data_IF_550265303697
#
_entry.id   IF_550265303697
#
_cell.length_a   1.000
_cell.length_b   1.000
_cell.length_c   1.000
_cell.angle_alpha   90.00
_cell.angle_beta   90.00
_cell.angle_gamma   90.00
#
_symmetry.space_group_name_H-M   'P 1'
#
loop_
_entity.id
_entity.type
_entity.pdbx_description
1 polymer ?
#
# COMPACT_ATOMS: atom_id res chain seq x y z
N UNK A 1 19.90 -14.34 19.77
CA UNK A 1 20.64 -13.18 19.30
C UNK A 1 19.90 -12.83 17.76
N UNK A 2 19.41 -11.37 17.80
CA UNK A 2 18.88 -11.08 16.49
C UNK A 2 19.21 -11.82 15.36
N UNK A 3 19.15 -12.12 14.15
CA UNK A 3 19.38 -12.56 13.01
C UNK A 3 20.01 -10.96 12.20
N UNK A 4 21.50 -11.10 12.07
CA UNK A 4 21.56 -9.29 11.10
C UNK A 4 20.63 -9.70 9.73
N UNK A 5 19.77 -8.65 9.37
CA UNK A 5 18.39 -8.65 8.82
C UNK A 5 19.42 -8.97 7.20
N UNK A 6 18.73 -9.87 6.21
CA UNK A 6 18.91 -9.89 4.92
C UNK A 6 17.59 -9.30 3.81
N UNK A 7 17.46 -8.29 4.39
CA UNK A 7 16.12 -8.07 3.61
C UNK A 7 16.26 -7.21 2.31
N UNK A 8 15.49 -7.91 1.47
CA UNK A 8 15.64 -7.60 0.35
C UNK A 8 13.95 -7.42 -0.31
N UNK A 9 13.53 -6.03 -0.83
CA UNK A 9 12.13 -5.72 -1.19
C UNK A 9 12.09 -5.45 -2.55
N UNK A 10 11.03 -6.16 -3.47
CA UNK A 10 10.92 -6.30 -4.60
C UNK A 10 8.96 -5.28 -4.78
N UNK A 11 9.22 -4.58 -5.08
CA UNK A 11 8.36 -3.71 -5.08
C UNK A 11 8.25 -2.41 -6.36
N UNK A 12 7.61 -1.78 -6.55
CA UNK A 12 6.89 -1.11 -7.41
C UNK A 12 6.38 0.76 -6.99
N UNK A 13 6.26 1.49 -7.60
CA UNK A 13 5.96 2.75 -6.96
C UNK A 13 4.26 2.79 -7.52
N UNK A 14 3.81 2.01 -5.84
CA UNK A 14 2.25 1.77 -6.00
C UNK A 14 2.09 2.19 -4.23
N UNK A 15 0.81 2.70 -4.31
CA UNK A 15 0.32 2.35 -2.67
C UNK A 15 0.83 1.43 -1.07
N UNK A 16 0.40 0.33 -1.97
CA UNK A 16 1.09 -1.37 -1.84
C UNK A 16 2.91 -1.58 -1.67
N UNK A 17 3.20 -0.91 -2.68
CA UNK A 17 4.68 -0.58 -2.90
C UNK A 17 5.43 -0.29 -1.69
N UNK A 18 5.04 1.19 -1.66
CA UNK A 18 5.77 2.45 -0.95
C UNK A 18 5.74 2.06 0.75
N UNK A 19 4.27 1.36 0.85
CA UNK A 19 3.99 1.12 2.60
C UNK A 19 4.98 0.17 2.92
N UNK A 20 5.70 -0.84 2.33
CA UNK A 20 6.62 -1.65 3.08
C UNK A 20 7.94 -0.73 2.98
N UNK A 21 8.34 -0.08 2.10
CA UNK A 21 9.93 0.85 1.98
C UNK A 21 9.64 2.30 3.65
N UNK A 22 8.38 2.25 3.40
CA UNK A 22 8.00 3.35 4.80
C UNK A 22 8.10 2.25 5.78
N UNK A 23 7.81 1.57 5.77
CA UNK A 23 7.97 0.41 7.33
C UNK A 23 9.02 0.21 7.80
N UNK A 24 10.29 -0.05 6.46
CA UNK A 24 11.52 0.08 6.79
C UNK A 24 12.08 0.54 7.03
N UNK A 25 12.00 1.90 6.69
CA UNK A 25 12.50 3.21 7.18
C UNK A 25 11.93 3.97 8.37
N UNK A 26 11.14 3.53 8.89
CA UNK A 26 10.60 4.20 10.26
C UNK A 26 11.48 2.87 11.42
N UNK A 27 11.79 1.79 10.94
CA UNK A 27 12.11 1.00 11.88
C UNK A 27 13.52 1.46 11.88
N UNK A 28 14.26 2.13 10.97
CA UNK A 28 15.40 2.21 10.53
C UNK A 28 16.14 1.11 9.85
N UNK A 29 15.83 0.01 9.38
CA UNK A 29 16.30 -1.41 8.83
C UNK A 29 17.11 -1.29 7.19
N UNK A 30 18.39 -1.98 7.12
CA UNK A 30 19.23 -2.22 6.15
C UNK A 30 18.26 -2.79 5.62
N UNK A 31 18.17 -2.61 3.84
CA UNK A 31 17.61 -3.49 2.92
C UNK A 31 18.09 -2.89 1.80
N UNK A 32 18.22 -3.95 0.72
CA UNK A 32 18.21 -3.80 -0.59
C UNK A 32 16.62 -3.68 -1.44
N UNK A 33 16.33 -3.52 -2.14
CA UNK A 33 15.39 -3.32 -3.05
C UNK A 33 15.45 -4.13 -4.98
N UNK A 34 14.80 -4.55 -5.35
CA UNK A 34 14.26 -4.24 -6.98
C UNK A 34 12.92 -3.54 -7.63
N UNK A 35 13.25 -2.87 -8.22
CA UNK A 35 12.05 -2.44 -9.11
C UNK A 35 11.60 -3.13 -9.87
N UNK A 36 10.00 -3.35 -9.61
CA UNK A 36 9.51 -4.63 -10.82
C UNK A 36 8.37 -3.85 -11.73
N UNK A 37 8.76 -3.95 -12.92
CA UNK A 37 8.37 -3.14 -14.22
C UNK A 37 7.13 -3.64 -14.43
N UNK A 38 5.92 -3.38 -13.63
CA UNK A 38 4.48 -4.12 -13.93
C UNK A 38 4.25 -4.03 -15.25
N UNK A 39 4.04 -3.02 -15.98
CA UNK A 39 4.20 -2.55 -17.57
C UNK A 39 4.63 -3.21 -18.23
N UNK A 40 5.92 -4.26 -17.66
CA UNK A 40 6.85 -5.06 -18.66
C UNK A 40 5.96 -6.78 -18.23
N UNK A 41 5.48 -6.71 -17.13
CA UNK A 41 4.64 -8.03 -16.58
C UNK A 41 5.34 -8.77 -16.13
N UNK A 42 6.86 -8.04 -15.20
CA UNK A 42 7.79 -9.01 -14.24
C UNK A 42 7.38 -9.44 -13.34
N UNK A 43 6.10 -8.88 -12.56
CA UNK A 43 5.20 -10.02 -11.63
C UNK A 43 5.13 -10.74 -11.90
N UNK A 44 4.89 -11.42 -13.38
CA UNK A 44 4.77 -12.56 -13.22
C UNK A 44 5.52 -13.70 -14.52
N UNK A 45 6.93 -13.14 -13.39
CA UNK A 45 7.94 -13.72 -14.62
C UNK A 45 8.31 -15.01 -13.17
N UNK A 46 8.62 -16.94 -13.89
CA UNK A 46 9.15 -17.57 -12.46
C UNK A 46 9.80 -17.10 -11.36
N UNK A 47 10.84 -16.15 -11.87
CA UNK A 47 11.49 -16.22 -10.16
C UNK A 47 11.12 -14.88 -9.82
N UNK A 48 9.90 -13.85 -10.17
CA UNK A 48 9.19 -13.57 -9.18
C UNK A 48 7.36 -14.71 -8.36
N UNK A 49 7.27 -15.33 -8.98
CA UNK A 49 6.21 -16.34 -8.67
C UNK A 49 6.85 -17.23 -7.65
N UNK A 50 7.91 -17.52 -8.19
CA UNK A 50 8.74 -18.36 -6.92
C UNK A 50 8.84 -17.54 -5.49
N UNK A 51 8.67 -16.44 -5.68
CA UNK A 51 8.81 -15.81 -4.21
C UNK A 51 6.82 -15.15 -3.70
N UNK A 52 6.80 -14.89 -4.46
CA UNK A 52 4.58 -14.59 -4.11
C UNK A 52 4.23 -15.25 -5.69
N UNK A 53 3.30 -16.63 -5.45
CA UNK A 53 2.94 -17.30 -6.14
C UNK A 53 1.32 -16.25 -7.10
N UNK A 54 1.18 -15.30 -6.50
CA UNK A 54 0.05 -14.39 -6.44
C UNK A 54 0.45 -13.36 -7.62
N UNK A 55 1.76 -13.28 -7.86
CA UNK A 55 2.10 -12.90 -8.65
C UNK A 55 1.88 -11.05 -9.13
N UNK A 56 2.40 -10.73 -7.60
CA UNK A 56 1.75 -9.33 -6.84
C UNK A 56 2.63 -8.71 -6.55
N UNK A 57 3.01 -7.26 -6.09
CA UNK A 57 4.02 -6.91 -5.66
C UNK A 57 3.23 -5.70 -4.47
N UNK A 58 3.96 -5.58 -2.82
CA UNK A 58 4.69 -6.16 -2.83
C UNK A 58 5.17 -7.55 -2.59
N UNK A 59 6.64 -7.81 -2.80
CA UNK A 59 7.23 -8.98 -1.99
C UNK A 59 8.33 -8.92 -1.43
N UNK A 60 8.71 -9.67 -0.35
CA UNK A 60 9.66 -9.58 0.50
C UNK A 60 10.51 -11.05 0.47
N UNK A 61 12.16 -10.92 0.93
CA UNK A 61 12.71 -11.85 1.10
C UNK A 61 13.78 -11.39 2.19
N UNK A 62 13.79 -12.40 3.31
CA UNK A 62 14.89 -12.47 4.62
C UNK A 62 15.59 -13.44 5.11
N UNK A 63 16.09 -13.59 5.81
CA UNK A 63 17.09 -14.28 6.68
C UNK A 63 16.34 -14.74 7.98
N UNK A 64 15.65 -15.90 7.80
CA UNK A 64 14.54 -15.87 9.03
C UNK A 64 15.53 -16.29 10.37
N UNK A 65 14.62 -16.86 11.44
CA UNK A 65 15.45 -17.47 12.93
C UNK A 65 16.17 -18.55 12.35
N UNK A 66 15.60 -19.67 11.73
CA UNK A 66 16.12 -20.82 11.60
C UNK A 66 17.50 -20.85 10.73
N UNK A 67 17.97 -19.58 10.34
CA UNK A 67 19.35 -19.16 8.84
C UNK A 67 18.70 -19.51 7.66
N UNK A 68 17.19 -19.79 7.79
CA UNK A 68 17.03 -19.86 6.03
C UNK A 68 15.93 -18.96 5.59
N UNK A 69 15.56 -18.66 4.26
CA UNK A 69 15.32 -17.56 3.28
C UNK A 69 13.76 -17.86 3.60
N UNK A 70 13.18 -16.97 3.87
CA UNK A 70 11.75 -16.84 4.06
C UNK A 70 11.07 -16.14 3.16
N UNK A 71 10.44 -16.59 1.96
CA UNK A 71 9.63 -15.67 1.24
C UNK A 71 8.32 -15.03 1.89
N UNK A 72 7.72 -13.69 1.61
CA UNK A 72 6.75 -13.30 2.20
C UNK A 72 6.14 -12.01 0.93
N UNK A 73 5.06 -12.12 1.30
CA UNK A 73 3.82 -11.62 0.27
C UNK A 73 2.38 -11.02 0.66
N UNK A 74 1.82 -10.54 0.41
CA UNK A 74 0.59 -9.89 0.92
C UNK A 74 1.31 -8.38 2.28
N UNK A 75 1.32 -7.54 1.74
CA UNK A 75 2.05 -6.11 2.11
C UNK A 75 1.09 -5.92 3.74
N UNK A 76 0.24 -5.77 4.37
CA UNK A 76 -0.22 -6.62 5.76
C UNK A 76 0.62 -7.64 6.47
N UNK A 77 0.90 -8.82 5.79
CA UNK A 77 1.83 -9.88 6.73
C UNK A 77 2.85 -9.61 6.82
N UNK A 78 3.72 -8.75 5.46
CA UNK A 78 4.78 -7.79 5.48
C UNK A 78 5.23 -7.13 6.90
N UNK A 79 4.12 -6.61 6.84
CA UNK A 79 4.59 -5.37 8.02
C UNK A 79 4.52 -6.04 9.20
N UNK A 80 3.56 -7.28 9.41
CA UNK A 80 3.42 -8.17 11.00
C UNK A 80 4.73 -8.44 10.97
N UNK A 81 5.32 -9.13 9.87
CA UNK A 81 6.15 -9.72 9.97
C UNK A 81 7.54 -9.04 10.32
N UNK A 82 7.78 -7.58 9.78
CA UNK A 82 8.48 -7.05 10.11
C UNK A 82 8.81 -6.10 11.56
N UNK A 83 7.31 -6.03 12.21
CA UNK A 83 7.59 -5.41 13.72
C UNK A 83 7.57 -6.62 14.63
N UNK A 84 7.07 -8.19 13.99
CA UNK A 84 7.37 -8.86 14.88
C UNK A 84 8.55 -9.19 15.56
N UNK A 85 9.55 -9.33 14.01
CA UNK A 85 11.27 -9.75 13.92
C UNK A 85 12.09 -8.68 14.73
N UNK A 86 11.58 -7.53 14.36
CA UNK A 86 12.57 -6.56 14.31
C UNK A 86 12.09 -5.33 15.47
N UNK A 87 10.49 -4.98 15.30
CA UNK A 87 10.28 -3.88 16.51
C UNK A 87 10.19 -3.82 17.98
N UNK A 88 11.56 -4.84 18.73
CA UNK A 88 11.45 -4.42 19.88
C UNK A 88 10.94 -3.75 20.77
N UNK A 89 11.18 -2.52 20.67
CA UNK A 89 10.97 -1.46 21.32
C UNK A 89 9.40 -1.00 21.00
N UNK A 90 8.74 -1.55 20.15
CA UNK A 90 7.23 -0.86 19.82
C UNK A 90 7.29 0.39 19.01
N UNK A 91 7.88 0.83 18.07
CA UNK A 91 8.23 2.06 17.89
C UNK A 91 7.20 2.28 17.16
N UNK A 92 6.56 1.72 16.07
CA UNK A 92 5.11 1.38 15.36
C UNK A 92 4.47 0.08 15.43
N UNK A 93 4.28 -0.58 16.67
CA UNK A 93 3.25 -1.41 16.85
C UNK A 93 3.48 -1.38 18.53
N UNK A 94 2.61 -2.15 18.72
CA UNK A 94 1.96 -2.70 20.26
C UNK A 94 2.48 -3.88 20.86
N UNK A 95 2.52 -4.46 22.05
CA UNK A 95 3.12 -5.70 22.31
C UNK A 95 2.29 -6.59 22.17
N UNK A 96 2.20 -8.20 21.57
CA UNK A 96 1.15 -9.03 21.00
C UNK A 96 0.48 -9.27 22.12
N UNK A 97 -0.67 -10.04 22.30
CA UNK A 97 -1.89 -9.81 22.96
C UNK A 97 -2.70 -8.25 23.83
N UNK A 98 -1.56 -7.49 23.90
CA UNK A 98 -2.33 -5.89 24.15
C UNK A 98 -3.93 -5.71 23.33
N UNK A 99 -4.28 -4.98 24.34
CA UNK A 99 -5.81 -4.22 23.59
C UNK A 99 -5.32 -3.45 22.01
N UNK A 100 -4.27 -2.75 22.23
CA UNK A 100 -3.55 -1.55 20.94
C UNK A 100 -3.02 -2.44 20.02
N UNK A 101 -2.68 -4.03 20.19
CA UNK A 101 -2.12 -4.64 19.43
C UNK A 101 -3.91 -5.41 18.77
N UNK A 102 -4.49 -6.09 18.96
CA UNK A 102 -5.70 -6.34 18.28
C UNK A 102 -6.45 -4.68 17.67
N UNK A 103 -6.71 -4.01 18.07
CA UNK A 103 -7.25 -2.83 17.70
C UNK A 103 -6.54 -2.72 16.36
N UNK A 104 -4.96 -2.17 16.27
CA UNK A 104 -4.10 -1.95 15.37
C UNK A 104 -4.17 -3.77 13.86
N UNK A 105 -4.38 -4.50 14.24
CA UNK A 105 -4.71 -5.64 13.52
C UNK A 105 -6.20 -5.51 12.55
N UNK A 106 -7.18 -4.92 13.59
CA UNK A 106 -8.24 -4.67 12.82
C UNK A 106 -8.59 -3.39 11.90
N UNK A 107 -7.72 -2.40 11.92
CA UNK A 107 -7.26 -1.51 11.18
C UNK A 107 -6.50 -1.51 9.85
N UNK A 108 -5.48 -2.73 10.53
CA UNK A 108 -4.57 -3.51 9.21
C UNK A 108 -5.95 -4.37 8.24
N UNK A 109 -6.55 -4.88 8.83
CA UNK A 109 -7.37 -5.76 7.93
C UNK A 109 -8.40 -5.08 7.21
N UNK A 110 -8.90 -3.79 7.70
CA UNK A 110 -9.83 -3.02 7.37
C UNK A 110 -9.34 -2.24 6.41
N UNK A 111 -8.02 -1.86 5.92
CA UNK A 111 -7.36 -1.79 4.72
C UNK A 111 -7.52 -2.30 3.53
N UNK A 112 -6.67 -3.98 4.22
CA UNK A 112 -6.47 -4.93 3.01
C UNK A 112 -7.80 -5.60 2.79
N UNK A 113 -8.86 -5.31 3.18
CA UNK A 113 -9.91 -5.67 3.18
C UNK A 113 -11.20 -4.80 2.19
N UNK A 114 -11.10 -3.53 2.68
CA UNK A 114 -12.21 -2.73 2.43
C UNK A 114 -11.03 -1.66 1.30
N UNK A 115 -10.60 -0.73 2.57
CA UNK A 115 -10.02 0.97 1.92
C UNK A 115 -9.12 0.43 0.46
N UNK A 116 -8.30 -0.61 0.22
CA UNK A 116 -7.17 -1.01 -0.58
C UNK A 116 -8.32 -1.34 -1.83
N UNK A 117 -8.78 -2.47 -1.55
CA UNK A 117 -9.47 -3.40 -3.02
C UNK A 117 -10.35 -2.17 -3.53
N UNK A 118 -11.18 -2.08 -2.46
CA UNK A 118 -12.43 -0.33 -2.88
C UNK A 118 -11.98 0.46 -3.84
N UNK A 119 -10.50 1.15 -3.16
CA UNK A 119 -10.24 2.29 -3.90
C UNK A 119 -9.29 2.08 -5.39
N UNK A 120 -8.91 0.31 -5.12
CA UNK A 120 -8.66 -0.01 -6.59
C UNK A 120 -9.14 -0.30 -7.74
N UNK A 121 -10.45 -0.92 -7.24
CA UNK A 121 -11.92 -0.61 -8.43
C UNK A 121 -12.31 0.64 -8.42
N UNK A 122 -12.63 1.40 -8.00
CA UNK A 122 -12.38 3.19 -7.81
C UNK A 122 -11.56 3.70 -9.20
N UNK A 123 -10.29 3.22 -9.13
CA UNK A 123 -9.50 4.02 -9.95
C UNK A 123 -9.61 2.70 -11.34
N UNK A 124 -10.16 1.54 -11.27
CA UNK A 124 -10.05 0.80 -12.76
C UNK A 124 -11.09 1.87 -13.41
N UNK A 125 -12.32 1.46 -12.78
CA UNK A 125 -13.21 2.37 -13.44
C UNK A 125 -13.51 3.98 -14.03
N UNK A 126 -12.38 4.25 -13.13
CA UNK A 126 -12.19 6.08 -13.20
C UNK A 126 -11.59 6.39 -14.23
N UNK A 127 -10.54 5.37 -14.62
CA UNK A 127 -9.29 5.50 -15.16
C UNK A 127 -8.60 4.43 -16.04
N UNK A 128 -9.19 3.75 -15.63
CA UNK A 128 -8.01 2.44 -16.50
C UNK A 128 -9.69 1.51 -17.30
N UNK A 129 -10.60 1.32 -17.37
CA UNK A 129 -11.76 0.51 -18.16
C UNK A 129 -11.75 1.51 -19.46
N UNK A 130 -12.01 0.27 -20.34
CA UNK A 130 -11.67 1.00 -21.47
C UNK A 130 -13.04 1.83 -22.17
N UNK A 131 -14.21 1.42 -21.55
CA UNK A 131 -15.34 2.18 -21.64
C UNK A 131 -15.92 2.87 -20.24
N UNK A 132 -17.00 3.78 -20.65
CA UNK A 132 -17.02 4.54 -19.18
C UNK A 132 -17.99 3.74 -18.38
N UNK A 133 -17.84 3.11 -17.65
CA UNK A 133 -19.40 2.42 -17.23
C UNK A 133 -20.18 3.14 -15.75
N UNK A 134 -20.67 4.03 -15.53
CA UNK A 134 -21.54 4.98 -15.20
C UNK A 134 -21.42 4.34 -13.51
N UNK A 135 -22.27 3.23 -13.45
CA UNK A 135 -22.35 2.31 -12.42
C UNK A 135 -21.02 1.66 -11.49
N UNK A 136 -20.17 1.33 -12.13
CA UNK A 136 -19.06 1.17 -11.89
C UNK A 136 -18.57 2.05 -11.37
N UNK A 137 -18.19 3.30 -11.88
CA UNK A 137 -17.67 4.59 -11.25
C UNK A 137 -18.59 4.79 -10.32
N UNK A 138 -19.54 4.85 -9.85
CA UNK A 138 -21.05 5.45 -8.98
C UNK A 138 -20.60 4.47 -7.52
N UNK A 139 -20.22 3.43 -7.82
CA UNK A 139 -20.66 2.28 -6.93
C UNK A 139 -19.10 2.27 -6.25
N UNK A 140 -18.06 2.06 -6.71
CA UNK A 140 -17.11 2.05 -6.39
C UNK A 140 -16.39 3.78 -5.36
N UNK A 141 -16.54 4.68 -6.05
CA UNK A 141 -16.33 5.86 -5.11
C UNK A 141 -17.35 6.01 -4.32
N UNK A 142 -18.39 5.68 -3.98
CA UNK A 142 -19.14 6.01 -3.06
C UNK A 142 -19.15 4.77 -2.08
N UNK A 143 -18.64 3.62 -2.02
CA UNK A 143 -17.82 2.43 -1.38
C UNK A 143 -16.69 3.03 -0.68
N UNK A 144 -15.79 3.73 -1.21
CA UNK A 144 -14.34 4.27 -1.28
C UNK A 144 -14.81 5.47 -0.33
N UNK A 145 -15.80 6.52 -0.53
CA UNK A 145 -16.14 7.88 0.41
C UNK A 145 -16.71 6.81 1.37
N UNK A 146 -17.53 6.15 1.71
CA UNK A 146 -18.29 5.50 2.93
C UNK A 146 -17.13 5.40 3.71
N UNK A 147 -16.17 4.17 3.39
CA UNK A 147 -14.69 3.86 4.02
C UNK A 147 -14.03 4.90 4.25
N UNK A 148 -13.62 5.85 4.15
CA UNK A 148 -12.94 7.48 4.07
C UNK A 148 -13.90 7.96 5.48
N UNK A 149 -15.33 7.65 5.21
CA UNK A 149 -16.05 8.26 6.52
C UNK A 149 -16.11 8.00 7.59
N UNK A 150 -15.61 6.10 7.36
CA UNK A 150 -14.93 5.46 8.76
C UNK A 150 -14.20 6.23 9.75
N UNK A 151 -12.76 6.10 8.55
CA UNK A 151 -11.48 6.87 8.92
C UNK A 151 -11.91 8.16 9.68
N UNK A 152 -12.28 9.25 9.07
CA UNK A 152 -12.47 10.27 9.29
C UNK A 152 -13.19 10.45 10.66
N UNK A 153 -14.42 9.79 10.78
CA UNK A 153 -15.07 9.71 12.16
C UNK A 153 -14.04 8.82 13.20
N UNK A 154 -13.80 8.17 12.71
CA UNK A 154 -12.64 7.39 13.68
C UNK A 154 -11.45 8.43 14.47
N UNK A 155 -11.26 9.03 13.17
CA UNK A 155 -9.75 9.95 13.65
C UNK A 155 -10.56 11.21 14.38
N UNK A 156 -11.67 11.50 13.80
CA UNK A 156 -12.20 12.68 15.24
C UNK A 156 -12.53 12.77 16.58
N UNK A 157 -12.11 11.39 16.87
CA UNK A 157 -12.09 10.69 18.63
C UNK A 157 -10.56 10.48 18.49
N UNK A 158 -10.08 10.46 18.07
CA UNK A 158 -8.35 10.06 17.96
C UNK A 158 -8.10 11.23 19.18
N UNK A 159 -7.28 10.69 20.22
CA UNK A 159 -6.49 11.79 20.95
C UNK A 159 -5.47 12.01 20.59
N UNK A 160 -4.77 11.07 19.80
CA UNK A 160 -3.12 10.91 19.42
C UNK A 160 -3.56 11.61 17.94
N UNK A 161 -4.58 11.40 17.38
CA UNK A 161 -4.49 11.54 15.83
C UNK A 161 -3.84 10.41 15.07
N UNK A 162 -3.38 9.31 15.19
CA UNK A 162 -3.49 8.08 14.84
C UNK A 162 -4.59 7.09 14.82
N UNK A 163 -4.34 6.12 14.04
CA UNK A 163 -5.67 5.22 14.21
C UNK A 163 -5.83 4.40 15.41
N UNK A 164 -4.51 4.52 15.99
CA UNK A 164 -4.73 3.28 17.11
C UNK A 164 -3.66 4.22 18.44
N UNK A 165 -3.70 4.34 19.68
CA UNK A 165 -3.24 4.52 21.25
C UNK A 165 -2.53 5.73 20.73
N UNK A 166 -1.58 5.93 21.31
CA UNK A 166 -0.71 6.93 21.26
C UNK A 166 0.74 7.55 20.04
N UNK A 167 0.94 6.81 19.24
CA UNK A 167 1.41 6.45 18.66
C UNK A 167 1.08 6.48 16.71
N UNK A 168 2.46 6.76 16.06
CA UNK A 168 2.08 5.98 14.70
C UNK A 168 2.27 4.45 14.85
N UNK A 169 1.57 3.70 13.74
CA UNK A 169 1.32 2.34 13.85
C UNK A 169 1.69 1.87 12.43
N UNK A 170 2.06 0.30 12.08
CA UNK A 170 1.78 -0.24 10.89
C UNK A 170 0.27 0.14 9.97
N UNK A 171 -0.69 -0.02 11.12
CA UNK A 171 -2.50 0.92 10.93
C UNK A 171 -2.02 2.08 9.58
N UNK A 172 -1.46 2.73 10.32
CA UNK A 172 -1.48 3.95 9.63
C UNK A 172 -0.48 3.93 8.38
N UNK A 173 0.64 3.54 8.40
CA UNK A 173 1.66 3.44 6.91
C UNK A 173 1.29 2.66 5.94
N UNK A 174 0.01 1.67 6.68
CA UNK A 174 -0.69 0.98 5.96
C UNK A 174 -1.65 1.96 4.93
N UNK A 175 -2.46 2.59 5.76
CA UNK A 175 -3.12 3.51 4.52
C UNK A 175 -2.83 4.51 3.78
N UNK A 176 -1.70 5.01 4.23
CA UNK A 176 -1.02 6.62 3.85
C UNK A 176 -1.07 6.51 2.11
N UNK A 177 -0.16 5.51 1.77
CA UNK A 177 -0.68 5.68 0.11
C UNK A 177 -1.51 5.72 -0.27
N UNK A 178 -2.55 5.17 0.01
CA UNK A 178 -4.09 4.80 -0.37
C UNK A 178 -4.75 6.09 -0.30
N UNK A 179 -4.69 6.50 0.55
CA UNK A 179 -5.06 8.17 1.35
C UNK A 179 -4.47 9.52 0.74
N UNK A 180 -3.22 9.43 0.05
CA UNK A 180 -2.68 10.22 -0.49
C UNK A 180 -3.39 9.96 -1.99
N UNK A 181 -3.54 8.83 -2.53
CA UNK A 181 -3.62 8.95 -3.64
C UNK A 181 -5.53 8.87 -3.84
N UNK A 182 -6.28 10.19 -3.43
CA UNK A 182 -7.34 9.85 -3.48
C UNK A 182 -8.04 10.60 -4.64
N UNK A 183 -7.64 11.28 -5.04
CA UNK A 183 -8.12 12.20 -5.99
C UNK A 183 -7.58 11.17 -7.42
N UNK A 184 -6.94 10.11 -7.31
CA UNK A 184 -6.70 9.42 -8.51
C UNK A 184 -8.47 8.37 -8.87
N UNK A 185 -8.82 7.82 -7.48
CA UNK A 185 -10.06 7.57 -7.61
C UNK A 185 -11.35 8.23 -7.60
N UNK A 186 -10.93 9.63 -8.00
CA UNK A 186 -12.61 10.59 -8.37
C UNK A 186 -12.77 11.14 -6.87
N UNK A 187 -11.75 10.69 -5.62
CA UNK A 187 -12.30 11.45 -4.50
C UNK A 187 -11.32 12.47 -3.94
N UNK A 188 -12.51 13.53 -3.29
CA UNK A 188 -11.84 14.50 -3.00
C UNK A 188 -11.49 15.03 -1.10
N UNK A 189 -10.27 15.35 -0.55
CA UNK A 189 -10.16 14.80 0.19
C UNK A 189 -10.47 15.48 1.38
N UNK A 190 -10.73 17.07 0.78
CA UNK A 190 -11.53 17.89 1.40
C UNK A 190 -12.72 17.65 2.32
N UNK A 191 -13.29 16.74 1.75
CA UNK A 191 -14.62 16.16 2.55
C UNK A 191 -14.82 15.35 3.99
N UNK A 192 -13.38 15.07 4.30
CA UNK A 192 -13.04 14.59 5.27
C UNK A 192 -12.00 15.04 6.14
N UNK A 193 -12.49 16.45 7.07
CA UNK A 193 -11.25 17.41 7.20
C UNK A 193 -10.15 16.55 8.03
N UNK A 194 -11.08 15.41 8.89
CA UNK A 194 -10.11 14.69 10.39
C UNK A 194 -8.58 13.70 9.63
N UNK A 195 -9.35 13.26 8.49
CA UNK A 195 -8.67 12.20 7.50
C UNK A 195 -7.75 12.80 6.84
N UNK A 196 -7.94 14.58 6.15
CA UNK A 196 -7.44 15.22 5.95
C UNK A 196 -6.00 15.58 6.85
N UNK A 197 -6.21 15.61 8.02
CA UNK A 197 -5.15 16.54 9.19
C UNK A 197 -4.41 15.22 9.08
N UNK A 198 -4.62 14.30 9.40
CA UNK A 198 -4.26 12.65 9.77
C UNK A 198 -3.37 12.53 8.43
N UNK A 199 -3.58 12.55 7.35
CA UNK A 199 -2.86 12.51 5.97
C UNK A 199 -1.68 13.42 6.06
N UNK A 200 -1.92 14.62 5.91
CA UNK A 200 -1.23 15.46 6.20
C UNK A 200 0.19 15.98 7.41
N UNK A 201 -0.25 15.00 8.15
CA UNK A 201 0.62 14.55 9.63
C UNK A 201 1.50 13.48 9.12
N UNK A 202 0.98 12.73 8.77
CA UNK A 202 1.89 11.65 7.96
C UNK A 202 2.53 11.52 7.18
N UNK A 203 2.41 12.73 6.36
CA UNK A 203 3.40 12.86 4.99
C UNK A 203 4.28 13.91 5.60
N UNK A 204 4.06 14.29 6.86
CA UNK A 204 5.34 15.37 7.68
C UNK A 204 6.39 13.88 7.99
N UNK A 205 6.15 13.00 8.24
CA UNK A 205 7.15 12.17 9.05
C UNK A 205 8.35 11.76 8.11
N UNK A 206 9.56 12.05 8.29
CA UNK A 206 10.69 11.97 8.11
C UNK A 206 10.74 10.58 6.72
N UNK A 207 10.44 9.37 7.70
CA UNK A 207 10.27 8.15 6.96
C UNK A 207 9.33 7.63 6.25
N UNK A 208 7.96 8.35 6.40
CA UNK A 208 6.93 8.27 4.97
C UNK A 208 7.84 9.30 3.84
N UNK A 209 8.46 10.37 3.83
CA UNK A 209 9.01 10.95 2.62
C UNK A 209 10.10 9.96 1.82
N UNK A 210 10.60 9.61 2.86
CA UNK A 210 12.20 8.52 2.33
C UNK A 210 11.70 7.98 1.96
N UNK A 211 10.55 6.90 2.21
CA UNK A 211 10.11 5.12 1.77
C UNK A 211 9.25 6.00 0.53
N UNK A 212 8.42 6.50 -0.05
CA UNK A 212 7.72 7.26 -0.76
C UNK A 212 8.57 7.39 -2.13
N UNK A 213 9.77 8.17 -2.06
CA UNK A 213 10.57 7.30 -2.70
C UNK A 213 11.28 6.10 -3.35
N UNK A 214 10.49 5.20 -2.84
CA UNK A 214 11.50 4.07 -3.19
C UNK A 214 10.45 2.92 -3.85
N UNK A 215 10.59 2.39 -4.97
CA UNK A 215 11.86 2.20 -5.68
C UNK A 215 12.56 3.41 -6.26
N UNK A 216 11.59 4.50 -6.71
CA UNK A 216 11.94 5.45 -7.52
C UNK A 216 11.34 6.65 -7.11
N UNK A 217 11.76 7.91 -7.48
CA UNK A 217 10.82 8.95 -6.69
C UNK A 217 9.28 9.02 -7.28
N UNK A 218 8.93 9.37 -6.57
CA UNK A 218 7.18 9.51 -7.08
C UNK A 218 7.52 10.53 -8.05
N UNK A 219 6.62 10.35 -9.16
CA UNK A 219 6.88 11.27 -10.31
C UNK A 219 5.97 12.49 -10.01
N UNK A 220 6.45 13.50 -10.24
CA UNK A 220 5.50 14.95 -10.31
C UNK A 220 4.57 14.53 -10.36
N UNK A 221 3.20 14.97 -10.20
CA UNK A 221 1.98 15.13 -10.86
C UNK A 221 2.17 15.66 -12.41
N UNK A 222 1.74 15.63 -13.17
CA UNK A 222 1.49 15.60 -14.47
C UNK A 222 1.12 17.51 -14.41
N UNK A 223 2.06 18.23 -15.34
CA UNK A 223 1.87 19.64 -14.66
C UNK A 223 0.84 20.43 -16.02
N UNK A 224 0.19 19.48 -16.81
CA UNK A 224 -0.81 19.92 -17.56
C UNK A 224 -1.91 18.36 -18.16
N UNK A 225 -2.73 19.03 -18.23
CA UNK A 225 -4.02 18.13 -18.58
C UNK A 225 -3.58 16.77 -20.14
N UNK A 226 -3.32 17.12 -20.85
CA UNK A 226 -2.17 16.81 -21.98
C UNK A 226 -1.52 15.71 -21.29
N UNK A 227 -0.38 15.86 -20.16
CA UNK A 227 0.35 14.79 -19.79
C UNK A 227 -0.84 13.88 -19.08
N UNK A 228 -1.93 14.30 -17.95
CA UNK A 228 -2.48 13.45 -17.42
C UNK A 228 -3.07 12.39 -18.18
N UNK A 229 -3.41 13.06 -19.51
CA UNK A 229 -4.68 11.78 -20.18
C UNK A 229 -3.20 10.73 -20.84
N UNK A 230 -2.34 11.00 -21.54
CA UNK A 230 -0.86 9.97 -21.89
C UNK A 230 -0.90 9.47 -20.46
N UNK A 231 -0.56 9.55 -19.65
CA UNK A 231 -0.49 8.96 -18.29
C UNK A 231 -1.53 7.82 -17.85
N UNK A 232 -2.71 8.80 -18.09
CA UNK A 232 -3.41 7.60 -17.94
C UNK A 232 -3.72 7.01 -19.04
N UNK A 233 -3.95 7.06 -20.17
CA UNK A 233 -3.62 5.92 -21.58
C UNK A 233 -2.41 4.90 -21.66
N UNK A 234 -1.38 5.41 -21.36
CA UNK A 234 -0.14 4.75 -20.99
C UNK A 234 -0.70 3.64 -20.25
N UNK A 235 -1.02 3.59 -18.43
CA UNK A 235 -1.23 2.90 -17.93
C UNK A 235 -2.82 2.16 -17.79
N UNK A 236 -3.85 2.94 -18.46
CA UNK A 236 -4.67 1.83 -19.37
C UNK A 236 -4.33 0.89 -19.68
N UNK A 237 -3.62 1.00 -21.06
CA UNK A 237 -2.83 0.25 -21.78
C UNK A 237 -2.32 -1.06 -21.19
N UNK A 238 -1.30 -0.83 -20.23
CA UNK A 238 -0.50 -1.58 -19.51
C UNK A 238 -2.11 -2.98 -18.51
N UNK A 239 -2.42 -2.27 -17.94
CA UNK A 239 -3.63 -3.11 -16.85
C UNK A 239 -4.19 -3.33 -18.23
N UNK A 240 -5.12 -3.32 -19.41
CA UNK A 240 -5.75 -4.32 -20.31
C UNK A 240 -5.02 -5.27 -20.97
N UNK A 241 -3.58 -5.16 -21.65
CA UNK A 241 -2.70 -6.33 -21.31
C UNK A 241 -2.42 -7.09 -20.23
N UNK A 242 -2.47 -6.95 -19.06
CA UNK A 242 -2.10 -7.62 -18.12
C UNK A 242 -3.60 -8.81 -17.83
N UNK A 243 -4.73 -7.52 -17.94
CA UNK A 243 -5.97 -8.65 -18.00
C UNK A 243 -6.44 -9.44 -19.27
N UNK A 244 -5.65 -9.35 -20.16
CA UNK A 244 -6.02 -10.17 -21.43
C UNK A 244 -4.98 -11.64 -21.06
N UNK A 245 -3.74 -11.19 -20.67
CA UNK A 245 -2.48 -12.44 -20.39
C UNK A 245 -3.14 -13.24 -19.45
N UNK A 246 -3.66 -12.73 -18.48
CA UNK A 246 -4.42 -13.52 -17.23
C UNK A 246 -5.89 -14.03 -17.74
N UNK A 247 -6.07 -13.74 -18.42
CA UNK A 247 -7.56 -14.52 -18.58
C UNK A 247 -6.60 -15.66 -20.33
N UNK A 248 -5.40 -15.37 -20.60
CA UNK A 248 -5.38 -16.50 -21.44
C UNK A 248 -4.44 -17.77 -20.58
N UNK A 249 -3.99 -17.28 -20.29
CA UNK A 249 -3.17 -18.21 -19.10
C UNK A 249 -4.03 -18.96 -18.50
N UNK A 250 -5.64 -18.70 -17.52
CA UNK A 250 -6.15 -19.58 -16.84
C UNK A 250 -6.94 -20.22 -17.74
N UNK A 251 -7.49 -20.33 -19.24
CA UNK A 251 -8.18 -21.00 -19.80
C UNK A 251 -8.17 -22.46 -19.53
N UNK A 252 -8.75 -23.01 -18.49
CA UNK A 252 -8.85 -24.71 -17.96
C UNK A 252 -9.71 -25.20 -18.99
#
# INVERSE_FOLDING_TARGET
MASTPDIHLYTSQTPNGVKISITLEELGLPYNFTNIALAKMEQKTDSFLAINPNGRIPALTDKFTDGKTINLFESGSIQQYLVDEYDKEHKISYPKGTREYYETNNWLFFLNAGVGPMQGQSNHFTRYAPETIEYGINRYQNETRRLYGVLDKHLQNSSSGYLVGDRCTIADIAHIGWITAAAWAGIEIEDFPALKAWRDKMQARPAVKKGSDIPVPRAKPAATEEERKKQAEETRAWVQQGMKEDASKNKI
#
